data_IF_423440889675
#
_entry.id   IF_423440889675
#
_cell.length_a   1.000
_cell.length_b   1.000
_cell.length_c   1.000
_cell.angle_alpha   90.00
_cell.angle_beta   90.00
_cell.angle_gamma   90.00
#
_symmetry.space_group_name_H-M   'P 1'
#
loop_
_entity.id
_entity.type
_entity.pdbx_description
1 polymer ?
#
# COMPACT_ATOMS: atom_id res chain seq x y z
N UNK A 1 86.01 0.16 23.81
CA UNK A 1 85.65 1.76 22.90
C UNK A 1 84.93 1.41 21.79
N UNK A 2 83.74 1.31 21.29
CA UNK A 2 83.14 1.38 19.82
C UNK A 2 84.01 1.39 19.08
N UNK A 3 84.22 0.66 17.64
CA UNK A 3 85.09 0.80 16.78
C UNK A 3 83.76 1.03 15.14
N UNK A 4 84.46 1.67 14.63
CA UNK A 4 83.61 2.03 13.24
C UNK A 4 83.53 0.75 12.81
N UNK A 5 83.90 -0.31 12.71
CA UNK A 5 83.33 -1.52 11.98
C UNK A 5 82.57 -1.72 13.01
N UNK A 6 81.83 -1.87 14.11
CA UNK A 6 80.52 -1.82 15.11
C UNK A 6 79.47 -1.40 14.55
N UNK A 7 79.97 0.41 14.27
CA UNK A 7 79.16 1.35 13.87
C UNK A 7 78.36 0.57 12.22
N UNK A 8 79.30 0.39 11.54
CA UNK A 8 78.76 -0.17 10.13
C UNK A 8 77.85 -1.77 10.47
N UNK A 9 78.14 -2.44 11.49
CA UNK A 9 77.40 -3.46 11.56
C UNK A 9 76.00 -3.23 12.19
N UNK A 10 75.79 -2.08 12.95
CA UNK A 10 74.43 -1.85 13.32
C UNK A 10 73.51 -0.86 12.27
N UNK A 11 74.63 -0.28 11.49
CA UNK A 11 73.68 0.73 10.23
C UNK A 11 72.93 -0.69 8.84
N UNK A 12 73.42 -1.62 8.90
CA UNK A 12 73.16 -2.53 8.52
C UNK A 12 71.96 -3.70 8.99
N UNK A 13 71.70 -3.60 10.31
CA UNK A 13 71.00 -4.12 10.65
C UNK A 13 69.58 -3.34 11.37
N UNK A 14 69.58 -1.99 11.51
CA UNK A 14 68.70 -0.75 11.81
C UNK A 14 68.40 -0.47 10.32
N UNK A 15 67.15 -0.49 10.24
CA UNK A 15 65.81 0.68 9.25
C UNK A 15 66.22 1.70 8.98
N UNK A 16 66.22 2.30 7.67
CA UNK A 16 66.84 3.49 7.95
C UNK A 16 65.83 4.39 7.30
N UNK A 17 65.85 5.91 7.34
CA UNK A 17 64.42 6.71 7.39
C UNK A 17 63.84 6.37 6.10
N UNK A 18 64.74 5.96 4.63
CA UNK A 18 64.21 5.85 3.47
C UNK A 18 63.31 4.65 3.62
N UNK A 19 63.68 3.61 4.58
CA UNK A 19 62.95 2.45 4.68
C UNK A 19 61.58 2.29 5.43
N UNK A 20 61.09 3.71 6.22
CA UNK A 20 60.19 4.04 6.85
C UNK A 20 59.19 4.89 6.11
N UNK A 21 59.73 5.41 4.41
CA UNK A 21 58.79 6.58 3.75
C UNK A 21 57.44 5.60 3.56
N UNK A 22 57.82 4.21 3.55
CA UNK A 22 56.65 3.48 2.47
C UNK A 22 55.25 2.97 3.68
N UNK A 23 56.07 3.62 5.00
CA UNK A 23 54.58 3.14 5.73
C UNK A 23 53.40 4.32 5.87
N UNK A 24 52.46 3.83 6.35
CA UNK A 24 51.40 5.33 6.91
C UNK A 24 52.25 5.86 8.00
N UNK A 25 51.69 7.49 8.10
CA UNK A 25 51.99 8.09 9.06
C UNK A 25 51.12 8.19 9.99
N UNK A 26 51.11 8.39 11.50
CA UNK A 26 50.09 8.74 12.31
C UNK A 26 48.78 9.70 11.71
N UNK A 27 49.05 10.78 10.36
CA UNK A 27 48.15 11.52 10.12
C UNK A 27 47.67 10.80 8.79
N UNK A 28 48.49 9.89 8.48
CA UNK A 28 47.17 9.46 7.62
C UNK A 28 45.70 8.29 7.87
N UNK A 29 46.57 8.07 9.27
CA UNK A 29 45.02 7.07 10.34
C UNK A 29 44.61 8.22 10.66
N UNK A 30 44.97 9.30 11.16
CA UNK A 30 44.13 10.18 11.72
C UNK A 30 42.97 10.75 10.42
N UNK A 31 43.48 10.96 9.07
CA UNK A 31 42.27 11.76 8.04
C UNK A 31 41.70 10.17 7.99
N UNK A 32 42.09 8.51 7.51
CA UNK A 32 41.28 7.76 7.29
C UNK A 32 40.01 7.53 8.21
N UNK A 33 40.80 8.08 10.07
CA UNK A 33 39.57 7.82 10.45
C UNK A 33 38.14 8.75 10.28
N UNK A 34 38.92 10.09 10.31
CA UNK A 34 37.35 10.98 9.96
C UNK A 34 36.62 10.89 8.49
N UNK A 35 37.55 10.56 7.63
CA UNK A 35 36.34 9.32 6.80
C UNK A 35 35.95 8.47 6.64
N UNK A 36 36.21 7.59 7.46
CA UNK A 36 35.58 6.65 8.16
C UNK A 36 34.37 6.88 8.76
N UNK A 37 34.58 7.87 9.61
CA UNK A 37 33.29 8.11 11.11
C UNK A 37 32.43 9.32 10.25
N UNK A 38 32.83 10.17 8.97
CA UNK A 38 31.60 10.79 8.22
C UNK A 38 30.87 9.91 7.79
N UNK A 39 31.57 8.92 6.91
CA UNK A 39 30.62 8.37 5.27
C UNK A 39 29.76 7.39 6.55
N UNK A 40 30.18 6.84 7.33
CA UNK A 40 29.50 6.04 8.28
C UNK A 40 28.41 6.78 8.93
N UNK A 41 28.62 8.03 9.74
CA UNK A 41 27.26 8.63 10.23
C UNK A 41 26.48 9.14 9.09
N UNK A 42 27.02 9.31 8.45
CA UNK A 42 26.06 10.23 6.95
C UNK A 42 25.16 8.92 6.34
N UNK A 43 25.59 7.72 6.16
CA UNK A 43 24.64 6.57 5.78
C UNK A 43 23.97 6.07 6.92
N UNK A 44 24.25 6.21 8.45
CA UNK A 44 23.65 6.02 9.16
C UNK A 44 22.11 7.06 9.24
N UNK A 45 22.49 8.23 9.15
CA UNK A 45 21.31 9.06 8.64
C UNK A 45 20.30 8.79 7.61
N UNK A 46 21.27 8.64 6.85
CA UNK A 46 20.07 8.20 5.25
C UNK A 46 19.24 6.97 5.91
N UNK A 47 19.96 5.40 6.38
CA UNK A 47 19.11 4.70 6.87
C UNK A 47 18.18 5.08 7.83
N UNK A 48 18.22 5.96 8.85
CA UNK A 48 17.32 6.38 9.63
C UNK A 48 16.08 6.96 9.27
N UNK A 49 16.40 7.45 7.94
CA UNK A 49 15.03 8.36 7.03
C UNK A 49 14.92 7.44 5.90
N UNK A 50 15.15 6.83 5.27
CA UNK A 50 14.48 5.61 4.88
C UNK A 50 13.52 4.88 5.26
N UNK A 51 14.43 4.63 6.96
CA UNK A 51 12.98 3.88 7.58
C UNK A 51 12.51 3.98 8.34
N UNK A 52 11.95 5.84 8.27
CA UNK A 52 11.12 6.28 8.66
C UNK A 52 9.97 6.71 7.20
N UNK A 53 10.02 6.56 5.77
CA UNK A 53 9.57 6.72 4.67
C UNK A 53 9.30 5.48 4.61
N UNK A 54 9.50 4.53 4.71
CA UNK A 54 8.89 3.02 4.88
C UNK A 54 8.00 2.64 5.78
N UNK A 55 7.91 2.98 7.04
CA UNK A 55 7.17 3.40 8.27
C UNK A 55 5.83 4.01 7.87
N UNK A 56 6.20 5.47 7.23
CA UNK A 56 5.21 5.67 6.95
C UNK A 56 4.25 5.35 5.74
N UNK A 57 5.03 4.46 4.30
CA UNK A 57 4.62 3.73 3.67
C UNK A 57 3.65 3.10 3.84
N UNK A 58 4.14 1.88 4.96
CA UNK A 58 3.29 1.15 5.48
C UNK A 58 1.94 1.19 5.94
N UNK A 59 1.69 2.62 6.63
CA UNK A 59 0.32 2.94 7.44
C UNK A 59 -0.46 3.26 5.56
N UNK A 60 -0.06 3.94 5.36
CA UNK A 60 -0.65 4.36 3.82
C UNK A 60 -0.99 3.12 2.92
N UNK A 61 -0.74 2.04 3.18
CA UNK A 61 -1.01 0.68 1.97
C UNK A 61 -1.99 0.33 2.94
N UNK A 62 -1.72 0.38 3.88
CA UNK A 62 -2.52 -0.29 4.91
C UNK A 62 -4.07 0.40 5.38
N UNK A 63 -4.12 1.91 4.85
CA UNK A 63 -5.25 3.04 4.85
C UNK A 63 -5.98 2.81 3.67
N UNK A 64 -5.09 2.77 1.94
CA UNK A 64 -5.95 2.11 1.19
C UNK A 64 -6.20 0.96 1.32
N UNK A 65 -5.65 -0.46 1.90
CA UNK A 65 -6.58 -1.63 1.67
C UNK A 65 -7.39 -1.24 2.50
N UNK A 66 -8.05 -0.18 3.76
CA UNK A 66 -9.14 -0.32 4.37
C UNK A 66 -10.09 0.77 3.38
N UNK A 67 -9.86 1.51 2.68
CA UNK A 67 -10.48 2.20 1.71
C UNK A 67 -11.41 1.47 0.40
N UNK A 68 -10.40 0.68 0.25
CA UNK A 68 -10.74 0.01 -0.92
C UNK A 68 -11.58 -1.63 -0.38
N UNK A 69 -11.87 -2.10 0.39
CA UNK A 69 -12.47 -2.66 1.25
C UNK A 69 -13.94 -2.16 1.35
N UNK A 70 -13.82 -1.00 1.67
CA UNK A 70 -15.06 -0.51 1.94
C UNK A 70 -15.71 -0.14 0.54
N UNK A 71 -15.19 0.14 -0.23
CA UNK A 71 -15.50 0.58 -1.47
C UNK A 71 -16.53 -1.04 -2.49
N UNK A 72 -15.74 -1.78 -2.00
CA UNK A 72 -15.90 -3.23 -2.30
C UNK A 72 -17.58 -3.59 -1.93
N UNK A 73 -17.37 -3.21 -0.46
CA UNK A 73 -18.61 -3.64 -0.01
C UNK A 73 -19.83 -2.64 -0.29
N UNK A 74 -19.70 -1.28 -0.49
CA UNK A 74 -20.51 -0.12 -1.44
C UNK A 74 -21.12 -0.82 -2.07
N UNK A 75 -19.88 -1.14 -3.36
CA UNK A 75 -20.35 -1.78 -4.68
C UNK A 75 -21.33 -3.01 -4.81
N UNK A 76 -20.78 -4.00 -3.53
CA UNK A 76 -21.92 -5.13 -3.46
C UNK A 76 -23.13 -4.76 -2.80
N UNK A 77 -23.36 -3.92 -2.48
CA UNK A 77 -24.84 -3.20 -1.75
C UNK A 77 -25.28 -2.57 -2.63
N UNK A 78 -24.75 -1.72 -3.56
CA UNK A 78 -25.67 -1.91 -4.85
C UNK A 78 -26.00 -2.50 -5.72
N UNK A 79 -25.04 -3.38 -5.83
CA UNK A 79 -25.56 -4.45 -6.85
C UNK A 79 -26.75 -5.33 -6.20
N UNK A 80 -26.79 -5.44 -5.00
CA UNK A 80 -28.04 -6.36 -4.85
C UNK A 80 -28.95 -5.28 -4.81
N UNK A 81 -29.20 -4.34 -4.40
CA UNK A 81 -29.96 -3.46 -4.57
C UNK A 81 -30.61 -3.34 -6.03
N UNK A 82 -29.97 -2.72 -6.79
CA UNK A 82 -30.46 -2.93 -8.41
C UNK A 82 -31.00 -4.36 -8.59
N UNK A 83 -30.66 -4.75 -8.32
CA UNK A 83 -30.69 -6.55 -8.08
C UNK A 83 -32.16 -6.80 -8.10
N UNK A 84 -32.39 -6.61 -6.85
CA UNK A 84 -34.14 -6.39 -6.24
C UNK A 84 -35.26 -6.20 -6.82
N UNK A 85 -34.27 -4.33 -7.27
CA UNK A 85 -35.56 -3.64 -7.89
C UNK A 85 -35.54 -4.01 -9.39
N UNK A 86 -34.57 -4.77 -9.99
CA UNK A 86 -34.87 -5.40 -11.44
C UNK A 86 -35.78 -6.44 -11.30
N UNK A 87 -35.74 -7.67 -10.25
CA UNK A 87 -36.84 -8.45 -10.25
C UNK A 87 -37.87 -8.24 -9.79
N UNK A 88 -38.24 -7.11 -9.18
CA UNK A 88 -40.06 -6.28 -9.17
C UNK A 88 -39.74 -5.96 -10.51
N UNK A 89 -39.09 -5.19 -11.02
CA UNK A 89 -39.87 -4.48 -11.94
C UNK A 89 -40.16 -5.62 -13.53
N UNK A 90 -39.21 -6.69 -13.02
CA UNK A 90 -39.74 -8.01 -14.19
C UNK A 90 -40.93 -8.51 -13.84
N UNK A 91 -41.21 -8.38 -12.51
CA UNK A 91 -42.32 -9.32 -11.89
C UNK A 91 -43.70 -8.46 -12.38
N UNK A 92 -43.30 -7.37 -12.14
CA UNK A 92 -44.74 -6.08 -12.57
C UNK A 92 -44.81 -6.25 -14.16
N UNK A 93 -44.13 -6.17 -14.89
CA UNK A 93 -44.00 -6.18 -16.21
C UNK A 93 -44.80 -7.48 -17.08
N UNK A 94 -44.33 -8.43 -16.32
CA UNK A 94 -44.70 -9.80 -16.72
C UNK A 94 -46.22 -9.97 -16.45
N UNK A 95 -46.72 -8.93 -15.34
CA UNK A 95 -48.21 -9.18 -15.04
C UNK A 95 -48.72 -8.38 -16.20
N UNK A 96 -48.15 -7.04 -16.74
CA UNK A 96 -49.23 -6.35 -17.90
C UNK A 96 -49.10 -6.81 -19.32
N UNK A 97 -48.21 -7.79 -19.59
CA UNK A 97 -48.28 -8.79 -20.47
C UNK A 97 -48.94 -9.71 -20.79
N UNK A 98 -49.68 -9.82 -19.52
CA UNK A 98 -50.83 -11.09 -19.69
C UNK A 98 -52.46 -10.32 -20.45
N UNK A 99 -52.78 -10.80 -21.58
CA UNK A 99 -54.15 -10.28 -21.54
C UNK A 99 -55.23 -9.97 -20.61
N UNK A 100 -55.66 -8.98 -20.64
CA UNK A 100 -56.63 -8.58 -19.83
C UNK A 100 -57.95 -9.34 -19.45
N UNK A 101 -58.47 -10.47 -18.20
CA UNK A 101 -59.16 -11.12 -17.94
C UNK A 101 -60.67 -10.61 -18.78
N UNK A 102 -61.23 -11.78 -19.19
CA UNK A 102 -62.37 -11.67 -20.12
C UNK A 102 -63.77 -10.51 -19.08
N UNK A 103 -63.84 -9.18 -19.10
CA UNK A 103 -64.76 -8.44 -18.38
C UNK A 103 -66.46 -9.87 -18.27
N UNK A 104 -66.50 -9.85 -16.93
CA UNK A 104 -67.16 -10.95 -16.55
C UNK A 104 -68.76 -9.91 -16.56
N UNK A 105 -69.60 -9.78 -17.87
CA UNK A 105 -70.40 -9.10 -17.48
C UNK A 105 -71.45 -8.88 -16.22
N UNK A 106 -71.62 -8.02 -15.63
CA UNK A 106 -72.42 -8.09 -14.51
C UNK A 106 -73.68 -7.89 -15.06
N UNK A 107 -74.64 -9.37 -14.14
CA UNK A 107 -76.07 -9.00 -15.26
C UNK A 107 -76.98 -7.98 -14.27
N UNK A 108 -77.50 -7.42 -15.36
CA UNK A 108 -78.61 -6.35 -15.16
C UNK A 108 -79.79 -6.99 -14.89
N UNK A 109 -79.91 -7.25 -13.48
CA UNK A 109 -81.39 -7.88 -13.19
C UNK A 109 -82.15 -6.56 -13.17
N UNK A 110 -82.70 -6.22 -14.40
CA UNK A 110 -84.33 -5.23 -14.04
C UNK A 110 -85.06 -6.17 -13.59
N UNK A 111 -85.60 -5.55 -12.59
CA UNK A 111 -85.98 -5.66 -11.60
C UNK A 111 -87.63 -5.40 -11.98
N UNK A 112 -88.15 -6.24 -13.05
CA UNK A 112 -89.65 -5.87 -13.32
C UNK A 112 -90.49 -6.29 -12.06
N UNK A 113 -90.92 -5.39 -11.31
CA UNK A 113 -91.71 -4.93 -10.06
C UNK A 113 -93.30 -5.66 -11.52
N UNK A 114 -94.06 -6.70 -11.43
CA UNK A 114 -95.45 -6.44 -12.10
C UNK A 114 -96.07 -5.39 -11.72
N UNK A 115 -96.40 -4.32 -12.87
CA UNK A 115 -97.16 -3.58 -12.64
C UNK A 115 -98.47 -4.11 -12.62
N UNK A 116 -99.47 -3.54 -12.73
CA UNK A 116 -100.58 -3.28 -12.68
C UNK A 116 -101.93 -4.43 -11.80
N UNK A 117 -102.90 -3.71 -10.70
CA UNK A 117 -103.68 -2.79 -10.69
C UNK A 117 -105.14 -3.26 -10.96
N UNK A 118 -105.49 -3.30 -9.66
CA UNK A 118 -107.40 -3.15 -9.99
C UNK A 118 -108.24 -4.69 -9.30
#
# INVERSE_FOLDING_TARGET
MITDNDIKKLKTIFATKEDLKRFATKKDLDESEARTAFGFTDVQRQFTEVRSDISELKSDVKDIRLQLHGMEQNIIGAIRELKEDHDVSKKRITKLEKPPSPIKQIPHQLNQAPITSH
#
